data_IF_357370380939
#
_entry.id   IF_357370380939
#
_cell.length_a   1.000
_cell.length_b   1.000
_cell.length_c   1.000
_cell.angle_alpha   90.00
_cell.angle_beta   90.00
_cell.angle_gamma   90.00
#
_symmetry.space_group_name_H-M   'P 1'
#
loop_
_entity.id
_entity.type
_entity.pdbx_description
1 polymer ?
#
# COMPACT_ATOMS: atom_id res chain seq x y z
N UNK A 1 14.06 -11.63 0.43
CA UNK A 1 13.66 -11.14 1.48
C UNK A 1 11.92 -10.31 1.70
N UNK A 2 11.35 -10.50 2.30
CA UNK A 2 9.47 -9.80 2.09
C UNK A 2 9.82 -8.40 1.70
N UNK A 3 9.29 -7.99 1.47
CA UNK A 3 8.93 -6.24 1.04
C UNK A 3 6.56 -6.64 0.24
N UNK A 4 6.70 -5.31 0.23
CA UNK A 4 5.40 -4.99 0.13
C UNK A 4 5.45 -3.70 -0.60
N UNK A 5 5.08 -3.53 -1.66
CA UNK A 5 4.54 -2.40 -1.89
C UNK A 5 3.49 -1.72 -1.49
N UNK A 6 3.62 0.20 -1.33
CA UNK A 6 2.52 0.64 -0.56
C UNK A 6 2.09 2.17 -1.60
N UNK A 7 1.05 2.17 -1.81
CA UNK A 7 0.12 3.32 -2.85
C UNK A 7 -0.24 4.05 -1.62
N UNK A 8 -0.10 5.19 -1.33
CA UNK A 8 -0.34 6.43 -0.19
C UNK A 8 -1.19 7.64 -1.41
N UNK A 9 -2.23 8.00 -1.27
CA UNK A 9 -2.87 9.09 -1.50
C UNK A 9 -2.17 10.55 -0.87
N UNK A 10 -1.83 11.37 -1.93
CA UNK A 10 -0.99 12.51 -1.56
C UNK A 10 -2.05 13.72 -1.00
N UNK A 11 -1.77 14.41 -0.28
CA UNK A 11 -3.08 15.71 0.36
C UNK A 11 -2.82 16.73 -0.44
N UNK A 12 -3.87 17.04 -1.25
CA UNK A 12 -3.57 18.57 -1.82
C UNK A 12 -2.89 19.22 -1.32
N UNK A 13 -1.67 19.82 -1.85
CA UNK A 13 -1.13 21.06 -1.34
C UNK A 13 -1.78 22.30 -2.16
N UNK A 14 -0.85 23.38 -1.64
CA UNK A 14 -1.00 24.82 -2.89
C UNK A 14 -0.59 25.03 -4.00
N UNK A 15 -0.36 23.62 -4.42
CA UNK A 15 0.59 23.34 -6.02
C UNK A 15 -0.56 23.94 -6.86
N UNK A 16 0.14 24.19 -8.32
CA UNK A 16 -1.02 24.44 -9.38
C UNK A 16 -0.92 22.55 -9.99
N UNK A 17 0.02 21.95 -9.98
CA UNK A 17 0.20 20.29 -10.10
C UNK A 17 0.38 19.70 -9.08
N UNK A 18 -0.32 19.30 -8.27
CA UNK A 18 -0.35 18.33 -7.55
C UNK A 18 0.00 16.76 -7.83
N UNK A 19 0.67 16.29 -6.42
CA UNK A 19 0.60 14.63 -7.47
C UNK A 19 -0.10 13.91 -6.69
N UNK A 20 -0.82 12.95 -7.07
CA UNK A 20 -2.13 11.92 -6.79
C UNK A 20 -1.19 11.07 -5.62
N UNK A 21 -0.57 10.35 -6.22
CA UNK A 21 0.20 9.29 -5.00
C UNK A 21 0.87 9.57 -5.03
N UNK A 22 2.12 8.22 -3.94
CA UNK A 22 3.09 7.76 -3.48
C UNK A 22 2.79 6.68 -3.85
N UNK A 23 4.01 6.05 -4.71
CA UNK A 23 4.38 4.58 -4.84
C UNK A 23 5.36 4.60 -4.26
N UNK A 24 6.17 3.13 -3.27
CA UNK A 24 7.46 2.95 -2.56
C UNK A 24 7.56 1.82 -2.30
N UNK A 25 8.72 1.36 -2.31
CA UNK A 25 8.56 -0.75 -1.43
C UNK A 25 9.10 -0.35 0.16
N UNK A 26 8.16 -1.36 0.73
CA UNK A 26 8.44 -1.62 2.28
C UNK A 26 9.14 -2.82 2.34
N UNK A 27 10.73 -2.63 2.92
CA UNK A 27 11.36 -4.12 3.13
C UNK A 27 10.86 -4.21 4.50
N UNK A 28 11.33 -5.45 5.12
CA UNK A 28 11.57 -5.95 6.48
C UNK A 28 12.61 -4.65 7.16
N UNK A 29 13.43 -4.89 6.78
CA UNK A 29 14.63 -3.80 7.09
C UNK A 29 14.28 -2.10 7.15
N UNK A 30 13.47 -1.66 6.45
CA UNK A 30 12.13 -0.96 6.46
C UNK A 30 11.30 -0.90 7.84
N UNK A 31 11.17 -1.75 7.59
CA UNK A 31 9.68 -2.34 9.06
C UNK A 31 11.17 -2.06 10.50
N UNK A 32 12.13 -2.73 10.33
CA UNK A 32 12.89 -2.72 11.55
C UNK A 32 13.68 -1.06 11.73
N UNK A 33 13.81 -0.24 10.59
CA UNK A 33 14.18 0.91 10.88
C UNK A 33 13.50 1.96 10.92
N UNK A 34 11.93 1.78 11.15
CA UNK A 34 10.87 2.89 11.00
C UNK A 34 11.39 2.52 13.10
N UNK A 35 10.94 1.01 12.90
CA UNK A 35 10.48 1.07 14.48
C UNK A 35 11.77 1.64 15.53
N UNK A 36 13.28 1.42 14.99
CA UNK A 36 14.25 1.79 15.67
C UNK A 36 13.99 3.47 15.88
N UNK A 37 13.86 3.98 14.81
CA UNK A 37 13.18 5.62 14.74
C UNK A 37 12.78 6.20 15.32
N UNK A 38 10.90 5.35 15.68
CA UNK A 38 10.23 5.43 16.38
C UNK A 38 10.92 5.69 18.16
N UNK A 39 11.50 4.28 18.07
CA UNK A 39 12.01 4.59 19.88
C UNK A 39 13.12 5.47 19.70
N UNK A 40 14.10 5.77 19.35
CA UNK A 40 14.88 7.13 19.28
C UNK A 40 14.19 7.99 19.33
N UNK A 41 12.72 8.80 18.63
CA UNK A 41 12.08 10.08 19.00
C UNK A 41 11.50 9.79 20.14
N UNK A 42 10.98 8.60 20.72
CA UNK A 42 10.81 8.45 21.82
C UNK A 42 12.00 8.63 22.84
N UNK A 43 12.78 7.99 22.99
CA UNK A 43 13.65 8.22 23.92
C UNK A 43 14.46 9.21 23.73
N UNK A 44 14.36 10.41 22.92
CA UNK A 44 15.05 11.80 23.14
C UNK A 44 13.75 12.81 23.03
N UNK A 45 12.46 12.31 22.93
CA UNK A 45 11.44 13.43 23.07
C UNK A 45 11.60 14.39 21.97
N UNK A 46 11.81 13.78 20.87
CA UNK A 46 11.78 14.27 19.50
C UNK A 46 10.17 14.56 19.28
N UNK A 47 10.26 15.78 18.34
CA UNK A 47 8.63 16.07 17.95
C UNK A 47 8.39 15.32 16.74
N UNK A 48 9.54 14.81 16.18
CA UNK A 48 9.52 14.44 14.82
C UNK A 48 10.87 13.60 14.28
N UNK A 49 10.66 12.81 14.05
CA UNK A 49 12.10 12.26 13.09
C UNK A 49 12.16 12.14 11.80
N UNK A 50 13.47 11.99 10.57
CA UNK A 50 13.34 11.77 9.26
C UNK A 50 14.28 11.00 8.54
N UNK A 51 14.07 10.13 7.98
CA UNK A 51 15.19 9.63 6.87
C UNK A 51 14.61 9.67 5.24
N UNK A 52 15.85 9.28 4.77
CA UNK A 52 15.33 9.29 2.99
C UNK A 52 14.90 7.85 3.19
N UNK A 53 13.87 8.20 1.83
CA UNK A 53 13.61 7.10 0.96
C UNK A 53 13.46 7.27 -0.20
N UNK A 54 14.52 6.88 -0.94
CA UNK A 54 14.66 7.77 -2.30
C UNK A 54 13.88 6.35 -3.33
N UNK A 55 13.81 5.60 -2.69
CA UNK A 55 12.48 4.55 -3.77
C UNK A 55 11.17 5.10 -3.86
N UNK A 56 10.69 5.91 -2.98
CA UNK A 56 9.13 7.03 -3.20
C UNK A 56 9.37 7.91 -4.40
N UNK A 57 7.96 7.34 -4.99
CA UNK A 57 8.15 7.74 -6.24
C UNK A 57 6.61 8.54 -6.67
N UNK A 58 6.86 10.11 -6.82
CA UNK A 58 5.43 10.53 -6.34
C UNK A 58 4.53 10.97 -8.31
N UNK A 59 3.43 10.73 -8.11
CA UNK A 59 2.94 10.33 -9.87
C UNK A 59 1.42 11.47 -9.99
N UNK A 60 0.84 11.81 -10.47
CA UNK A 60 0.12 12.84 -11.20
C UNK A 60 -0.08 13.61 -11.44
N UNK A 61 1.25 14.31 -11.95
CA UNK A 61 1.81 15.39 -12.64
C UNK A 61 3.08 15.83 -13.44
N UNK A 62 3.23 17.09 -13.41
CA UNK A 62 4.40 17.40 -13.82
C UNK A 62 5.37 18.39 -13.15
N UNK A 63 6.01 17.86 -12.21
CA UNK A 63 6.68 18.41 -11.27
C UNK A 63 8.17 17.93 -10.76
N UNK A 64 9.05 18.81 -10.23
CA UNK A 64 10.31 18.12 -9.44
C UNK A 64 10.20 18.00 -7.89
N UNK A 65 10.54 17.20 -7.65
CA UNK A 65 10.75 16.72 -5.94
C UNK A 65 12.15 16.75 -5.20
N UNK A 66 12.35 17.20 -4.26
CA UNK A 66 13.67 16.80 -3.14
C UNK A 66 13.43 15.50 -3.29
N UNK A 67 14.27 14.51 -2.87
CA UNK A 67 14.71 13.02 -2.41
C UNK A 67 13.44 13.11 -1.17
N UNK A 68 12.60 11.96 -1.46
CA UNK A 68 11.37 11.70 -0.55
C UNK A 68 12.11 11.12 0.98
N UNK A 69 11.16 11.43 1.87
CA UNK A 69 11.28 11.01 3.33
C UNK A 69 10.23 10.40 4.01
N UNK A 70 10.83 9.07 4.48
CA UNK A 70 10.03 9.10 5.78
C UNK A 70 9.86 9.80 7.06
N UNK A 71 9.17 10.79 7.12
CA UNK A 71 8.88 11.09 8.27
C UNK A 71 7.74 10.13 9.30
N UNK A 72 8.47 10.28 10.60
CA UNK A 72 7.79 9.51 12.20
C UNK A 72 7.52 10.86 12.79
N UNK A 73 6.37 10.87 13.55
CA UNK A 73 6.17 11.38 15.15
C UNK A 73 5.26 10.74 15.44
N UNK A 74 5.75 10.75 17.07
CA UNK A 74 5.01 9.43 17.52
C UNK A 74 5.23 7.90 17.10
N UNK A 75 4.19 7.44 16.95
CA UNK A 75 3.56 6.30 16.39
C UNK A 75 3.06 6.08 14.79
N UNK A 76 3.06 7.50 14.52
CA UNK A 76 2.74 8.25 13.24
C UNK A 76 3.75 8.37 12.10
N UNK A 77 3.51 7.54 10.74
CA UNK A 77 4.53 7.90 9.95
C UNK A 77 3.53 8.23 9.00
N UNK A 78 4.69 8.97 8.00
CA UNK A 78 3.75 9.62 6.65
C UNK A 78 5.11 9.60 5.46
N UNK A 79 4.64 9.70 4.41
CA UNK A 79 5.85 10.40 3.07
C UNK A 79 5.83 12.03 3.16
N UNK A 80 6.82 12.38 2.87
CA UNK A 80 6.71 13.89 2.63
C UNK A 80 7.91 14.18 1.76
N UNK A 81 7.75 15.13 0.19
CA UNK A 81 8.64 15.43 -0.13
C UNK A 81 8.28 17.13 -0.17
N UNK A 82 9.58 17.99 -0.38
CA UNK A 82 9.81 19.13 -0.93
C UNK A 82 9.14 19.42 -2.10
N UNK A 83 8.14 20.05 -2.87
CA UNK A 83 8.16 20.00 -3.93
C UNK A 83 8.33 21.63 -4.81
N UNK A 84 9.19 21.45 -5.68
CA UNK A 84 9.47 23.25 -6.25
C UNK A 84 9.03 23.49 -7.60
N UNK A 85 7.92 25.11 -7.10
CA UNK A 85 6.89 25.11 -7.50
C UNK A 85 7.24 26.72 -7.71
N UNK A 86 7.84 26.92 -9.35
CA UNK A 86 8.37 28.62 -9.47
C UNK A 86 9.11 29.00 -8.57
N UNK A 87 9.45 29.93 -7.72
CA UNK A 87 10.18 30.37 -6.31
C UNK A 87 9.78 29.92 -4.88
N UNK A 88 8.85 29.41 -4.84
CA UNK A 88 8.23 28.27 -3.90
C UNK A 88 8.90 26.89 -3.60
N UNK A 89 9.18 26.02 -2.10
CA UNK A 89 9.06 25.05 -1.75
C UNK A 89 8.13 25.04 -1.07
N UNK A 90 6.84 23.43 -1.62
CA UNK A 90 5.76 23.27 -0.91
C UNK A 90 6.19 21.83 -0.17
N UNK A 91 5.60 21.84 0.85
CA UNK A 91 5.72 20.20 1.55
C UNK A 91 4.25 19.42 0.82
N UNK A 92 4.46 18.35 0.13
CA UNK A 92 3.84 17.30 -0.28
C UNK A 92 4.22 16.31 1.02
N UNK A 93 2.83 15.96 1.78
CA UNK A 93 3.00 14.86 2.69
C UNK A 93 1.73 13.72 2.67
N UNK A 94 1.53 12.45 2.87
CA UNK A 94 0.55 11.74 2.54
C UNK A 94 -0.41 11.43 3.97
N UNK A 95 -1.19 11.30 3.88
CA UNK A 95 -2.10 10.96 5.11
C UNK A 95 -0.85 10.13 6.52
N UNK A 96 -1.34 10.30 7.59
CA UNK A 96 -0.42 9.65 8.53
C UNK A 96 -1.13 8.04 8.39
N UNK A 97 -0.01 6.98 8.93
CA UNK A 97 -1.05 5.74 9.29
C UNK A 97 0.39 5.31 10.44
N UNK A 98 -0.42 4.75 11.23
CA UNK A 98 0.10 4.23 12.24
C UNK A 98 1.17 3.20 11.78
N UNK A 99 2.39 3.05 12.96
CA UNK A 99 3.20 2.13 12.72
C UNK A 99 2.26 0.47 12.60
N UNK A 100 1.76 0.46 14.14
CA UNK A 100 1.11 -0.82 13.98
C UNK A 100 0.20 -1.08 12.29
N UNK A 101 -0.50 0.04 11.97
CA UNK A 101 -1.63 -0.79 10.96
C UNK A 101 -0.59 -1.33 9.36
N UNK A 102 0.65 -0.07 9.35
CA UNK A 102 1.50 -0.59 8.58
C UNK A 102 2.40 -1.95 8.81
N UNK A 103 2.69 -2.36 10.21
CA UNK A 103 3.52 -3.93 10.69
C UNK A 103 2.52 -4.77 10.74
N UNK A 104 1.25 -4.39 10.60
CA UNK A 104 0.10 -5.30 10.45
C UNK A 104 0.04 -5.93 8.95
N UNK A 105 -1.07 -4.82 8.66
CA UNK A 105 -0.42 -5.19 7.16
C UNK A 105 1.11 -5.59 5.91
N UNK A 106 1.82 -5.18 6.40
CA UNK A 106 3.36 -5.83 6.38
C UNK A 106 3.20 -7.39 6.41
N UNK A 107 2.81 -7.62 8.02
CA UNK A 107 2.79 -9.08 8.52
C UNK A 107 1.35 -9.82 7.18
N UNK A 108 0.27 -9.55 7.21
CA UNK A 108 -0.87 -10.04 6.85
C UNK A 108 -0.28 -10.83 4.96
N UNK A 109 0.62 -9.70 4.24
CA UNK A 109 0.53 -9.75 2.79
C UNK A 109 2.10 -10.87 2.29
N UNK A 110 2.02 -11.25 1.58
CA UNK A 110 3.03 -12.11 0.67
C UNK A 110 4.30 -10.79 0.13
N UNK A 111 5.17 -11.54 -0.22
CA UNK A 111 6.38 -10.67 -1.11
C UNK A 111 5.36 -10.33 -2.44
N UNK A 112 5.74 -8.61 -2.34
CA UNK A 112 5.00 -7.95 -4.24
C UNK A 112 3.59 -6.82 -3.63
N UNK A 113 2.87 -7.85 -3.09
CA UNK A 113 1.84 -7.59 -2.48
C UNK A 113 1.66 -6.07 -2.44
N UNK A 114 0.66 -5.73 -2.98
CA UNK A 114 0.14 -3.92 -2.89
C UNK A 114 -0.50 -3.53 -1.81
N UNK A 115 -0.44 -2.86 -1.02
CA UNK A 115 -1.18 -2.25 0.07
C UNK A 115 -1.21 -0.50 0.25
N UNK A 116 -2.89 -0.67 0.09
CA UNK A 116 -3.64 0.94 0.45
C UNK A 116 -3.41 1.24 1.13
N UNK A 117 -2.53 2.22 1.98
CA UNK A 117 -3.58 2.71 3.59
C UNK A 117 -4.30 3.63 3.55
N UNK A 118 -5.10 3.26 4.72
CA UNK A 118 -6.50 3.95 4.80
C UNK A 118 -7.67 2.71 3.89
N UNK A 119 -8.45 2.49 5.03
CA UNK A 119 -10.09 1.77 4.37
C UNK A 119 -10.59 2.62 3.40
N UNK A 120 -10.85 2.27 2.27
CA UNK A 120 -11.75 2.73 1.49
C UNK A 120 -11.80 3.79 0.42
N UNK A 121 -10.37 4.23 -0.16
CA UNK A 121 -10.45 5.05 -0.94
C UNK A 121 -10.46 4.34 -2.43
N UNK A 122 -11.81 4.01 -2.84
CA UNK A 122 -11.51 3.34 -4.30
C UNK A 122 -11.63 4.01 -5.19
N UNK A 123 -11.30 5.44 -5.28
CA UNK A 123 -10.68 5.79 -6.17
C UNK A 123 -9.18 5.99 -6.26
N UNK A 124 -8.24 5.86 -5.14
CA UNK A 124 -6.71 5.61 -5.12
C UNK A 124 -6.65 4.41 -6.10
N UNK A 125 -7.51 3.28 -5.77
CA UNK A 125 -7.42 1.68 -6.36
C UNK A 125 -7.70 1.65 -7.86
N UNK A 126 -8.68 2.65 -8.28
CA UNK A 126 -8.88 2.54 -9.18
C UNK A 126 -8.12 3.73 -10.09
N UNK A 127 -7.98 4.69 -9.25
CA UNK A 127 -6.26 5.29 -9.59
C UNK A 127 -4.78 4.66 -10.36
N UNK A 128 -4.57 3.89 -9.18
CA UNK A 128 -3.81 2.67 -9.29
C UNK A 128 -3.72 1.37 -10.45
N UNK A 129 -4.86 1.31 -10.57
CA UNK A 129 -5.45 0.10 -11.69
C UNK A 129 -5.15 0.87 -13.04
N UNK A 130 -6.00 1.92 -13.42
CA UNK A 130 -5.78 3.10 -14.65
C UNK A 130 -4.13 2.56 -15.00
N UNK A 131 -3.35 3.25 -14.04
CA UNK A 131 -1.77 3.31 -14.35
C UNK A 131 -1.32 2.15 -13.61
N UNK A 132 -1.41 0.94 -13.77
CA UNK A 132 -0.52 0.26 -12.92
C UNK A 132 0.84 -0.04 -14.06
N UNK A 133 0.78 0.09 -15.02
CA UNK A 133 2.04 0.13 -16.19
C UNK A 133 2.78 1.17 -15.60
N UNK A 134 2.14 2.12 -15.59
CA UNK A 134 3.25 3.68 -15.12
C UNK A 134 3.82 3.89 -13.47
N UNK A 135 3.16 3.61 -12.63
CA UNK A 135 3.48 3.08 -11.66
C UNK A 135 3.93 1.89 -11.37
N UNK A 136 4.37 1.13 -12.50
CA UNK A 136 5.07 -0.23 -11.53
C UNK A 136 4.60 -1.18 -11.16
N UNK A 137 3.02 -1.32 -10.82
CA UNK A 137 2.09 -2.14 -10.07
C UNK A 137 1.49 -3.78 -10.80
N UNK A 138 1.65 -3.22 -12.23
CA UNK A 138 1.10 -4.46 -13.03
C UNK A 138 1.63 -5.69 -12.64
N UNK A 139 2.87 -6.13 -12.40
CA UNK A 139 2.59 -7.74 -11.33
C UNK A 139 2.85 -7.56 -10.23
N UNK A 140 2.03 -6.49 -9.52
CA UNK A 140 1.89 -6.64 -7.84
C UNK A 140 0.36 -6.93 -7.69
N UNK A 141 0.04 -8.26 -6.72
CA UNK A 141 -1.33 -8.78 -6.29
C UNK A 141 -1.85 -7.46 -5.44
N UNK A 142 -2.74 -7.27 -5.82
CA UNK A 142 -3.60 -6.36 -5.08
C UNK A 142 -4.44 -7.13 -4.14
N UNK A 143 -4.85 -8.38 -3.94
CA UNK A 143 -5.68 -8.98 -3.65
C UNK A 143 -5.63 -10.48 -3.41
N UNK A 144 -6.35 -10.94 -3.22
CA UNK A 144 -6.30 -12.42 -3.39
C UNK A 144 -7.85 -13.07 -3.30
N UNK A 145 -8.35 -14.45 -3.54
CA UNK A 145 -9.42 -14.68 -3.46
C UNK A 145 -9.13 -16.41 -3.34
N UNK A 146 -10.37 -17.39 -2.98
CA UNK A 146 -10.46 -17.95 -2.76
C UNK A 146 -11.37 -18.88 -3.72
N UNK A 147 -10.95 -19.81 -4.92
CA UNK A 147 -11.79 -20.02 -5.63
C UNK A 147 -11.64 -22.11 -6.39
N UNK A 148 -12.61 -22.29 -6.82
CA UNK A 148 -12.88 -23.45 -7.03
C UNK A 148 -13.23 -23.30 -8.94
N UNK A 149 -11.80 -23.64 -9.35
CA UNK A 149 -11.59 -23.42 -11.24
C UNK A 149 -12.77 -24.48 -11.50
N UNK A 150 -12.96 -25.77 -11.26
CA UNK A 150 -14.23 -26.20 -12.01
C UNK A 150 -15.67 -26.10 -11.77
N UNK A 151 -16.15 -25.62 -10.84
CA UNK A 151 -17.20 -25.49 -10.54
C UNK A 151 -17.44 -23.36 -10.78
N UNK A 152 -16.51 -22.39 -10.64
CA UNK A 152 -16.40 -21.20 -10.79
C UNK A 152 -16.96 -20.30 -9.69
N UNK A 153 -17.25 -21.22 -8.28
CA UNK A 153 -17.38 -20.71 -7.16
C UNK A 153 -16.21 -20.05 -6.51
N UNK A 154 -16.77 -19.06 -5.66
CA UNK A 154 -15.77 -18.32 -4.62
C UNK A 154 -16.21 -18.70 -3.48
N UNK A 155 -15.30 -19.31 -2.61
CA UNK A 155 -15.54 -19.42 -1.09
C UNK A 155 -16.22 -18.68 -0.19
N UNK A 156 -17.25 -19.19 0.57
CA UNK A 156 -17.85 -18.50 1.69
C UNK A 156 -18.91 -16.94 0.64
N UNK A 157 -19.52 -17.61 -0.45
CA UNK A 157 -20.41 -16.97 -1.39
C UNK A 157 -19.53 -15.45 -1.97
N UNK A 158 -18.17 -15.50 -1.44
CA UNK A 158 -17.70 -13.97 -1.33
C UNK A 158 -18.26 -13.55 -2.80
N UNK A 159 -18.17 -12.15 -3.52
CA UNK A 159 -18.26 -11.53 -4.74
C UNK A 159 -17.29 -11.61 -5.49
N UNK A 160 -17.42 -11.82 -6.76
CA UNK A 160 -15.89 -12.23 -7.43
C UNK A 160 -15.14 -10.90 -7.55
N UNK A 161 -15.66 -9.66 -7.37
CA UNK A 161 -14.26 -8.36 -7.13
C UNK A 161 -14.38 -7.92 -6.04
N UNK A 162 -14.47 -8.50 -5.19
CA UNK A 162 -14.34 -8.46 -3.32
C UNK A 162 -12.67 -9.02 -3.24
N UNK A 163 -11.53 -8.46 -3.20
CA UNK A 163 -10.28 -9.05 -2.87
C UNK A 163 -9.79 -8.67 -1.10
N UNK A 164 -9.48 -9.92 -1.01
CA UNK A 164 -8.65 -9.96 0.35
C UNK A 164 -7.58 -9.82 1.06
N UNK A 165 -6.68 -9.73 1.84
CA UNK A 165 -5.44 -10.04 1.98
C UNK A 165 -4.92 -11.66 1.59
N UNK A 166 -3.70 -11.47 1.56
CA UNK A 166 -3.22 -12.74 1.64
C UNK A 166 -3.38 -14.10 2.66
N UNK A 167 -2.80 -13.56 3.75
CA UNK A 167 -2.89 -14.12 5.26
C UNK A 167 -4.37 -14.71 5.60
N UNK A 168 -5.48 -13.80 5.16
CA UNK A 168 -7.07 -13.94 5.24
C UNK A 168 -7.13 -15.10 4.20
N UNK A 169 -6.85 -14.51 2.86
CA UNK A 169 -6.92 -15.90 1.71
C UNK A 169 -6.71 -17.40 2.28
N UNK A 170 -5.58 -17.23 2.42
CA UNK A 170 -4.80 -18.73 3.17
C UNK A 170 -5.65 -19.01 4.12
N UNK A 171 -6.14 -18.86 4.91
CA UNK A 171 -6.89 -19.11 6.34
C UNK A 171 -8.41 -19.58 5.48
N UNK A 172 -8.34 -18.55 4.50
CA UNK A 172 -10.11 -19.47 3.40
C UNK A 172 -9.86 -20.61 3.33
N UNK A 173 -8.39 -20.73 2.27
CA UNK A 173 -7.95 -21.59 1.68
C UNK A 173 -7.79 -23.23 2.76
N UNK A 174 -7.83 -22.72 3.57
CA UNK A 174 -7.00 -23.84 4.44
C UNK A 174 -8.29 -24.47 5.09
N UNK A 175 -9.70 -23.83 4.97
CA UNK A 175 -10.80 -24.02 5.83
C UNK A 175 -11.31 -25.09 4.67
N UNK A 176 -11.62 -24.22 3.23
CA UNK A 176 -11.84 -24.77 2.13
C UNK A 176 -11.22 -25.92 1.68
N UNK A 177 -10.25 -26.31 1.61
CA UNK A 177 -9.61 -27.62 1.39
C UNK A 177 -10.21 -28.66 2.47
N UNK A 178 -10.90 -28.67 3.53
CA UNK A 178 -11.29 -29.61 4.39
C UNK A 178 -12.62 -30.44 3.52
N UNK A 179 -13.17 -29.11 2.65
CA UNK A 179 -14.77 -29.56 1.89
C UNK A 179 -13.85 -30.58 0.97
N UNK A 180 -13.67 -29.78 -0.27
CA UNK A 180 -12.75 -30.85 -1.31
C UNK A 180 -11.08 -30.22 -1.78
N UNK A 181 -9.99 -31.03 -1.80
CA UNK A 181 -8.86 -30.35 -2.79
C UNK A 181 -8.74 -29.24 -4.04
N UNK A 182 -10.18 -29.29 -4.10
CA UNK A 182 -9.76 -28.30 -5.65
C UNK A 182 -9.75 -26.59 -5.73
N UNK A 183 -10.16 -26.29 -4.12
CA UNK A 183 -10.10 -24.65 -3.70
C UNK A 183 -8.08 -24.62 -3.88
N UNK A 184 -8.41 -23.49 -4.25
CA UNK A 184 -6.92 -22.75 -5.00
C UNK A 184 -7.23 -21.34 -4.90
N UNK A 185 -6.27 -20.61 -4.07
CA UNK A 185 -5.85 -19.42 -4.35
C UNK A 185 -5.82 -18.79 -5.43
N UNK A 186 -6.34 -18.27 -6.13
CA UNK A 186 -6.70 -16.77 -6.96
C UNK A 186 -5.86 -15.81 -6.51
N UNK A 187 -4.73 -15.04 -7.23
CA UNK A 187 -4.33 -14.36 -7.20
C UNK A 187 -4.63 -12.99 -7.87
N UNK A 188 -4.87 -11.99 -7.29
CA UNK A 188 -5.65 -11.17 -8.40
C UNK A 188 -4.85 -9.66 -8.77
N UNK A 189 -4.58 -9.83 -9.95
CA UNK A 189 -3.44 -8.61 -9.99
C UNK A 189 -4.34 -6.93 -10.77
N UNK A 190 -3.43 -5.79 -10.88
CA UNK A 190 -4.52 -5.36 -11.68
C UNK A 190 -5.04 -4.98 -12.60
N UNK A 191 -4.95 -5.96 -13.81
CA UNK A 191 -5.70 -5.97 -14.97
C UNK A 191 -6.39 -7.65 -14.89
N UNK A 192 -6.76 -8.27 -13.97
CA UNK A 192 -7.10 -9.84 -13.38
C UNK A 192 -9.05 -9.38 -13.27
N UNK A 193 -9.23 -8.02 -12.92
CA UNK A 193 -10.97 -8.02 -12.81
C UNK A 193 -10.91 -6.52 -13.20
N UNK A 194 -11.88 -6.41 -13.27
CA UNK A 194 -12.43 -5.05 -14.17
C UNK A 194 -12.96 -4.13 -12.97
N UNK A 195 -13.81 -4.66 -11.45
CA UNK A 195 -13.71 -3.39 -10.99
C UNK A 195 -13.50 -3.85 -9.51
N UNK A 196 -12.31 -4.26 -9.19
CA UNK A 196 -11.96 -5.03 -7.89
C UNK A 196 -12.77 -3.84 -6.67
N UNK A 197 -12.51 -4.53 -5.15
CA UNK A 197 -13.00 -3.72 -4.41
C UNK A 197 -12.00 -4.53 -2.92
N UNK A 198 -11.85 -3.63 -1.98
CA UNK A 198 -11.11 -4.29 -0.65
C UNK A 198 -11.58 -4.08 -0.12
N UNK A 199 -11.75 -5.74 0.73
CA UNK A 199 -12.44 -6.00 1.49
C UNK A 199 -12.21 -5.19 2.72
N UNK A 200 -13.26 -4.61 3.94
CA UNK A 200 -13.34 -3.98 5.39
C UNK A 200 -12.18 -4.89 5.65
N UNK A 201 -10.72 -4.56 6.09
CA UNK A 201 -9.72 -5.12 7.00
C UNK A 201 -10.33 -5.11 8.55
#
# INVERSE_FOLDING_TARGET
>A
MKSIKIVMACKSGPLVQNPIAVVFTVSEADIDRIGQVINLATDHDLSEARFTKPDAQYYGGDFSATTPEIVVSDEQIWVSALFHEFDAEVPINTPAVTFQELNFAFNQSQHGDIWFPGTGDDVLLESALENAEDWELSKNPIGYQVSNPETGEHWDDRPSYEVIPYAIALGELLEARKESPDWELWTILPDTIEEPTLALM
#
